data_IF_542602726398
#
_entry.id   IF_542602726398
#
_cell.length_a   1.000
_cell.length_b   1.000
_cell.length_c   1.000
_cell.angle_alpha   90.00
_cell.angle_beta   90.00
_cell.angle_gamma   90.00
#
_symmetry.space_group_name_H-M   'P 1'
#
loop_
_entity.id
_entity.type
_entity.pdbx_description
1 polymer ?
#
# COMPACT_ATOMS: atom_id res chain seq x y z
N UNK A 1 4.30 -6.81 7.02
CA UNK A 1 3.99 -7.44 5.54
C UNK A 1 2.52 -7.41 5.24
N UNK A 2 1.84 -7.42 4.33
CA UNK A 2 0.65 -7.42 4.37
C UNK A 2 0.24 -8.14 2.92
N UNK A 3 -1.35 -8.04 2.75
CA UNK A 3 -2.00 -8.72 1.45
C UNK A 3 -2.77 -7.61 0.60
N UNK A 4 -2.14 -8.25 -0.50
CA UNK A 4 -2.69 -7.39 -1.97
C UNK A 4 -4.03 -7.85 -2.36
N UNK A 5 -5.08 -7.06 -2.60
CA UNK A 5 -6.40 -7.36 -3.49
C UNK A 5 -6.20 -6.30 -4.60
N UNK A 6 -7.54 -7.38 -5.31
CA UNK A 6 -7.51 -6.51 -6.36
C UNK A 6 -9.28 -6.07 -5.81
N UNK A 7 -9.04 -4.81 -5.97
CA UNK A 7 -10.11 -4.11 -5.46
C UNK A 7 -10.43 -2.79 -6.78
N UNK A 8 -11.87 -2.08 -6.08
CA UNK A 8 -12.53 -1.21 -7.37
C UNK A 8 -12.15 0.45 -6.15
N UNK A 9 -12.05 1.36 -6.60
CA UNK A 9 -11.97 3.01 -6.60
C UNK A 9 -12.98 3.11 -6.60
N UNK A 10 -13.91 3.30 -5.70
CA UNK A 10 -15.15 3.98 -6.32
C UNK A 10 -15.19 5.22 -6.18
N UNK A 11 -14.46 5.93 -6.11
CA UNK A 11 -14.39 7.68 -6.13
C UNK A 11 -13.47 8.19 -7.81
N UNK A 12 -12.25 7.21 -8.04
CA UNK A 12 -12.01 7.16 -9.03
C UNK A 12 -12.34 6.30 -10.20
N UNK A 13 -13.32 5.67 -9.96
CA UNK A 13 -13.89 4.51 -10.92
C UNK A 13 -12.95 3.62 -11.96
N UNK A 14 -12.07 3.33 -10.62
CA UNK A 14 -10.81 2.33 -11.53
C UNK A 14 -10.15 1.34 -10.07
N UNK A 15 -9.86 -0.05 -11.12
CA UNK A 15 -9.54 -0.93 -10.55
C UNK A 15 -7.61 -0.64 -10.20
N UNK A 16 -7.49 -1.46 -8.41
CA UNK A 16 -6.34 -1.05 -7.95
C UNK A 16 -6.03 -2.27 -7.16
N UNK A 17 -4.76 -2.14 -7.08
CA UNK A 17 -3.58 -3.10 -6.15
C UNK A 17 -3.86 -2.63 -4.70
N UNK A 18 -4.67 -3.03 -3.84
CA UNK A 18 -4.83 -2.51 -2.25
C UNK A 18 -4.23 -3.24 -1.26
N UNK A 19 -3.05 -2.80 -0.80
CA UNK A 19 -2.17 -3.49 -0.18
C UNK A 19 -2.37 -3.50 1.47
N UNK A 20 -3.01 -4.24 2.29
CA UNK A 20 -3.40 -4.20 3.71
C UNK A 20 -2.24 -4.85 4.84
N UNK A 21 -2.66 -3.91 5.87
CA UNK A 21 -1.31 -5.07 6.69
C UNK A 21 -2.31 -5.95 7.91
N UNK A 22 -2.19 -6.90 7.71
CA UNK A 22 -2.41 -8.01 8.95
C UNK A 22 -2.67 -7.50 9.77
N UNK A 23 -3.88 -7.76 10.38
CA UNK A 23 -4.15 -7.15 11.76
C UNK A 23 -2.97 -7.68 13.22
N UNK A 24 -2.81 -9.03 12.74
CA UNK A 24 -1.63 -9.29 14.01
C UNK A 24 -0.59 -8.74 14.00
N UNK A 25 -0.26 -8.28 12.25
CA UNK A 25 1.30 -7.51 12.24
C UNK A 25 1.05 -5.51 12.67
N UNK A 26 -0.26 -5.36 12.13
CA UNK A 26 -0.82 -4.08 12.54
C UNK A 26 -0.23 -3.46 13.98
N UNK A 27 0.04 -4.72 14.95
CA UNK A 27 -0.36 -3.94 16.45
C UNK A 27 1.31 -3.96 16.72
N UNK A 28 2.36 -4.27 15.85
CA UNK A 28 3.53 -3.72 15.98
C UNK A 28 3.91 -2.21 15.06
N UNK A 29 4.41 -1.71 16.66
CA UNK A 29 5.18 -0.02 15.97
C UNK A 29 5.94 0.14 15.07
N UNK A 30 6.75 -0.49 14.72
CA UNK A 30 7.81 -0.80 14.01
C UNK A 30 7.44 -1.12 12.33
N UNK A 31 6.36 -2.32 12.46
CA UNK A 31 5.71 -2.75 11.10
C UNK A 31 4.90 -1.70 10.50
N UNK A 32 4.22 -1.12 11.43
CA UNK A 32 3.67 0.03 11.29
C UNK A 32 4.40 1.29 10.62
N UNK A 33 5.81 1.52 11.33
CA UNK A 33 6.67 2.65 10.77
C UNK A 33 7.15 2.14 9.48
N UNK A 34 7.68 1.09 9.43
CA UNK A 34 7.82 0.51 8.19
C UNK A 34 6.86 0.63 6.75
N UNK A 35 6.15 0.76 6.97
CA UNK A 35 4.59 0.63 6.15
C UNK A 35 4.25 1.81 5.65
N UNK A 36 4.14 2.84 6.74
CA UNK A 36 4.15 4.00 6.38
C UNK A 36 5.42 4.72 5.26
N UNK A 37 6.30 4.05 5.53
CA UNK A 37 7.86 4.86 5.47
C UNK A 37 7.83 3.92 3.49
N UNK A 38 7.68 3.01 3.39
CA UNK A 38 7.11 2.24 2.10
C UNK A 38 6.43 3.16 1.04
N UNK A 39 5.25 2.93 1.98
CA UNK A 39 3.94 4.48 1.32
C UNK A 39 4.72 5.35 0.66
N UNK A 40 5.37 5.72 1.75
CA UNK A 40 5.69 7.67 1.45
C UNK A 40 7.21 7.18 0.17
N UNK A 41 8.02 6.28 0.25
CA UNK A 41 8.97 6.36 -0.53
C UNK A 41 8.41 6.18 -1.98
N UNK A 42 7.51 4.98 -2.37
CA UNK A 42 6.57 5.02 -3.62
C UNK A 42 5.79 6.11 -4.02
N UNK A 43 4.83 6.74 -3.07
CA UNK A 43 4.39 7.99 -3.50
C UNK A 43 5.48 9.15 -4.00
N UNK A 44 6.73 9.12 -3.89
CA UNK A 44 7.51 10.02 -4.46
C UNK A 44 8.33 10.16 -5.63
N UNK A 45 7.82 8.54 -6.49
CA UNK A 45 8.37 7.95 -7.23
C UNK A 45 7.76 7.49 -9.16
N UNK A 46 8.11 8.87 -9.68
CA UNK A 46 7.56 8.33 -11.01
C UNK A 46 8.21 7.83 -12.58
N UNK A 47 7.82 6.85 -12.41
CA UNK A 47 8.54 6.05 -13.56
C UNK A 47 8.08 4.81 -14.31
N UNK A 48 7.93 4.87 -15.62
CA UNK A 48 7.36 4.30 -16.18
C UNK A 48 7.55 2.28 -16.12
N UNK A 49 8.84 2.19 -15.22
CA UNK A 49 8.48 0.66 -14.76
C UNK A 49 8.22 0.50 -13.35
N UNK A 50 7.79 1.68 -12.93
CA UNK A 50 7.01 1.69 -11.12
C UNK A 50 6.21 1.93 -10.63
N UNK A 51 4.97 1.19 -10.32
CA UNK A 51 3.82 1.54 -9.97
C UNK A 51 3.38 2.12 -9.20
N UNK A 52 2.18 3.11 -9.81
CA UNK A 52 2.05 4.22 -9.08
C UNK A 52 0.88 4.25 -8.77
#
# INVERSE_FOLDING_TARGET
MGVVYHARDPLLERDVALKVMLPQIARDAEQRHRFEREARAVARMMHPNVVT
#
